data_IF_047623835777
#
_entry.id   IF_047623835777
#
_cell.length_a   1.000
_cell.length_b   1.000
_cell.length_c   1.000
_cell.angle_alpha   90.00
_cell.angle_beta   90.00
_cell.angle_gamma   90.00
#
_symmetry.space_group_name_H-M   'P 1'
#
loop_
_entity.id
_entity.type
_entity.pdbx_description
1 polymer ?
#
# COMPACT_ATOMS: atom_id res chain seq x y z
N UNK A 1 6.46 30.84 -15.12
CA UNK A 1 7.65 29.94 -14.41
C UNK A 1 6.96 28.90 -13.25
N UNK A 2 7.14 27.77 -13.32
CA UNK A 2 6.71 26.91 -12.68
C UNK A 2 8.09 26.47 -11.49
N UNK A 3 7.83 26.51 -10.65
CA UNK A 3 8.45 25.97 -9.00
C UNK A 3 7.08 24.27 -8.78
N UNK A 4 8.60 23.55 -8.93
CA UNK A 4 8.10 22.32 -8.66
C UNK A 4 9.01 21.57 -7.45
N UNK A 5 7.85 21.22 -6.81
CA UNK A 5 8.77 20.94 -5.34
C UNK A 5 8.65 18.91 -5.11
N UNK A 6 10.15 18.59 -5.45
CA UNK A 6 10.04 17.11 -5.67
C UNK A 6 10.55 16.72 -4.27
N UNK A 7 9.05 16.15 -3.78
CA UNK A 7 9.34 15.68 -2.23
C UNK A 7 10.07 14.35 -2.29
N UNK A 8 11.20 13.59 -2.20
CA UNK A 8 12.31 12.33 -2.14
C UNK A 8 12.31 11.90 -1.36
N UNK A 9 11.37 12.19 -0.10
CA UNK A 9 10.91 11.13 1.35
C UNK A 9 12.24 11.94 2.08
N UNK A 10 13.04 11.01 2.68
CA UNK A 10 13.71 9.42 2.75
C UNK A 10 12.64 8.49 2.85
N UNK A 11 12.50 7.62 2.46
CA UNK A 11 11.16 6.34 2.69
C UNK A 11 10.94 6.27 4.40
N UNK A 12 10.43 6.20 5.05
CA UNK A 12 9.77 5.65 6.21
C UNK A 12 9.85 6.84 7.03
N UNK A 13 9.54 7.91 6.30
CA UNK A 13 8.81 9.14 6.83
C UNK A 13 7.59 9.99 6.32
N UNK A 14 6.14 9.27 6.40
CA UNK A 14 5.13 9.45 6.49
C UNK A 14 4.65 9.49 4.41
N UNK A 15 5.79 9.04 3.73
CA UNK A 15 5.20 9.52 2.74
C UNK A 15 4.52 8.77 1.77
N UNK A 16 3.95 7.99 1.97
CA UNK A 16 2.37 7.55 1.80
C UNK A 16 1.20 8.23 2.56
N UNK A 17 1.42 8.80 3.66
CA UNK A 17 0.22 9.59 3.82
C UNK A 17 0.33 10.52 3.19
N UNK A 18 1.61 11.46 2.66
CA UNK A 18 1.53 12.65 2.16
C UNK A 18 1.33 12.41 0.78
N UNK A 19 1.40 11.28 -0.15
CA UNK A 19 0.93 10.84 -1.05
C UNK A 19 -0.99 10.63 -1.21
N UNK A 20 -1.16 9.98 -0.76
CA UNK A 20 -2.70 9.42 -0.62
C UNK A 20 -3.22 10.81 -0.59
N UNK A 21 -3.18 11.78 0.37
CA UNK A 21 -3.44 13.08 0.82
C UNK A 21 -3.85 13.85 -0.42
N UNK A 22 -2.48 14.20 -1.16
CA UNK A 22 -2.57 14.97 -2.20
C UNK A 22 -3.16 14.48 -3.33
N UNK A 23 -3.20 13.01 -3.70
CA UNK A 23 -4.10 12.00 -4.50
C UNK A 23 -5.51 12.85 -4.50
N UNK A 24 -5.97 12.37 -3.26
CA UNK A 24 -7.10 12.42 -2.51
C UNK A 24 -8.33 14.28 -2.79
N UNK A 25 -7.03 15.17 -2.41
CA UNK A 25 -7.32 16.00 -2.67
C UNK A 25 -6.91 17.17 -4.07
N UNK A 26 -6.40 16.49 -5.02
CA UNK A 26 -6.07 17.35 -6.48
C UNK A 26 -6.87 18.54 -6.39
N UNK A 27 -8.49 18.62 -6.39
CA UNK A 27 -8.97 19.50 -7.00
C UNK A 27 -8.93 21.19 -6.24
N UNK A 28 -8.71 20.59 -4.35
CA UNK A 28 -8.77 21.40 -3.40
C UNK A 28 -7.14 22.44 -4.15
N UNK A 29 -6.21 21.43 -3.98
CA UNK A 29 -4.70 22.00 -4.91
C UNK A 29 -4.82 22.90 -5.47
N UNK A 30 -5.50 22.55 -6.95
CA UNK A 30 -5.75 23.33 -8.25
C UNK A 30 -6.29 24.89 -7.63
N UNK A 31 -7.43 24.91 -6.98
CA UNK A 31 -7.96 26.32 -5.75
C UNK A 31 -6.71 27.26 -5.83
N UNK A 32 -6.07 26.70 -5.30
CA UNK A 32 -4.54 27.16 -4.61
C UNK A 32 -3.45 27.63 -5.20
N UNK A 33 -4.15 26.85 -6.81
CA UNK A 33 -2.71 27.01 -7.76
C UNK A 33 -1.54 26.32 -7.86
N UNK A 34 -1.87 24.98 -6.22
CA UNK A 34 -1.00 23.70 -6.73
C UNK A 34 -1.63 22.72 -7.47
N UNK A 35 -0.64 22.01 -8.66
CA UNK A 35 -0.75 20.68 -8.92
C UNK A 35 -0.02 19.25 -7.96
N UNK A 36 -0.99 18.58 -7.85
CA UNK A 36 -0.32 16.84 -7.65
C UNK A 36 -0.72 16.02 -9.40
N UNK A 37 0.13 16.45 -10.47
CA UNK A 37 0.28 15.44 -11.51
C UNK A 37 -0.63 13.96 -11.43
N UNK A 38 -1.57 13.66 -12.05
CA UNK A 38 -2.11 12.25 -12.58
C UNK A 38 -1.08 12.12 -14.04
N UNK A 39 -0.40 11.64 -14.29
CA UNK A 39 0.79 11.58 -15.63
C UNK A 39 -0.30 10.19 -16.51
N UNK A 40 -1.18 9.71 -15.58
CA UNK A 40 -2.25 8.09 -16.42
C UNK A 40 -0.97 7.15 -16.48
N UNK A 41 -0.28 7.01 -15.62
CA UNK A 41 1.09 6.19 -16.22
C UNK A 41 0.97 5.23 -14.88
N UNK A 42 0.87 3.41 -15.02
CA UNK A 42 0.46 2.56 -13.48
C UNK A 42 1.70 1.82 -13.59
N UNK A 43 2.24 1.62 -12.74
CA UNK A 43 3.92 0.90 -12.84
C UNK A 43 3.53 -0.23 -11.77
N UNK A 44 3.88 -1.95 -12.33
CA UNK A 44 3.08 -2.59 -11.57
C UNK A 44 3.95 -2.99 -9.76
N UNK A 45 3.40 -3.10 -9.15
CA UNK A 45 3.30 -2.88 -7.75
C UNK A 45 3.91 -1.41 -6.78
N UNK A 46 3.33 -0.72 -7.93
CA UNK A 46 3.78 0.91 -7.20
C UNK A 46 2.41 1.59 -7.11
N UNK A 47 2.27 2.17 -5.82
CA UNK A 47 0.95 2.88 -5.66
C UNK A 47 0.44 3.68 -6.67
N UNK A 48 -0.67 4.04 -6.70
CA UNK A 48 -0.78 5.49 -7.88
C UNK A 48 -0.89 6.59 -7.35
N UNK A 49 -0.80 6.83 -6.36
CA UNK A 49 -0.91 8.40 -5.15
C UNK A 49 1.14 8.23 -5.32
N UNK A 50 2.15 7.63 -6.14
CA UNK A 50 3.74 8.07 -6.39
C UNK A 50 3.55 8.01 -7.54
N UNK A 51 3.38 9.54 -7.74
CA UNK A 51 3.14 10.86 -9.34
C UNK A 51 4.43 11.17 -9.60
N UNK A 52 5.80 10.21 -8.49
CA UNK A 52 6.66 10.78 -9.26
C UNK A 52 7.45 9.72 -9.84
N UNK A 53 7.15 8.57 -9.52
CA UNK A 53 7.96 7.57 -9.87
C UNK A 53 8.49 6.99 -11.31
N UNK A 54 8.06 8.03 -12.39
CA UNK A 54 8.65 7.56 -13.79
C UNK A 54 10.06 8.09 -13.34
N UNK A 55 10.36 9.02 -12.52
CA UNK A 55 11.86 9.32 -12.06
C UNK A 55 12.43 8.32 -11.82
N UNK A 56 11.97 7.29 -10.72
CA UNK A 56 12.60 5.95 -10.38
C UNK A 56 12.42 4.93 -11.10
N UNK A 57 12.01 5.08 -12.02
CA UNK A 57 11.55 3.92 -12.82
C UNK A 57 12.70 3.45 -13.48
N UNK A 58 12.98 2.28 -14.13
CA UNK A 58 14.19 1.61 -14.78
C UNK A 58 14.08 0.49 -15.50
N UNK A 59 13.31 -0.10 -15.94
CA UNK A 59 13.09 -0.83 -17.04
C UNK A 59 13.35 -0.68 -18.38
N UNK A 60 13.20 -1.33 -19.51
CA UNK A 60 13.72 -0.97 -20.75
C UNK A 60 13.10 0.23 -21.54
N UNK A 61 11.61 0.38 -20.94
CA UNK A 61 10.95 1.63 -22.23
C UNK A 61 11.07 2.71 -20.57
N UNK A 62 12.19 2.97 -19.92
CA UNK A 62 12.27 4.00 -18.96
C UNK A 62 12.54 5.21 -19.50
N UNK A 63 13.38 5.34 -20.56
CA UNK A 63 13.18 6.36 -21.27
C UNK A 63 12.24 6.86 -22.21
N UNK A 64 11.26 6.35 -22.40
CA UNK A 64 10.14 6.41 -23.47
C UNK A 64 8.72 6.83 -22.14
N UNK A 65 9.05 6.49 -21.02
CA UNK A 65 8.21 6.98 -19.69
C UNK A 65 8.67 8.39 -19.27
N UNK A 66 9.61 8.72 -19.10
CA UNK A 66 10.36 9.49 -18.71
C UNK A 66 10.19 10.93 -19.91
N UNK A 67 10.31 10.35 -20.96
CA UNK A 67 10.08 11.43 -22.31
C UNK A 67 8.20 11.85 -21.99
N UNK A 68 7.52 11.03 -21.97
CA UNK A 68 6.12 10.70 -21.98
C UNK A 68 5.54 11.99 -20.56
N UNK A 69 5.94 11.76 -19.40
CA UNK A 69 5.98 12.60 -18.34
C UNK A 69 6.21 14.09 -18.74
N UNK A 70 7.60 14.33 -18.63
CA UNK A 70 8.22 15.01 -19.17
C UNK A 70 7.12 16.31 -20.84
N UNK A 71 6.83 15.68 -21.37
CA UNK A 71 5.67 16.27 -22.54
C UNK A 71 4.49 17.05 -21.60
N UNK A 72 3.71 15.63 -20.64
CA UNK A 72 2.94 16.23 -19.75
C UNK A 72 2.98 17.34 -18.54
N UNK A 73 4.31 17.47 -18.47
CA UNK A 73 4.60 18.58 -17.26
C UNK A 73 4.94 19.44 -18.17
N UNK A 74 5.67 19.86 -19.18
CA UNK A 74 6.01 21.08 -19.75
C UNK A 74 4.74 21.41 -20.87
N UNK A 75 3.70 20.89 -21.34
CA UNK A 75 2.94 21.45 -22.25
C UNK A 75 1.52 20.96 -21.33
N UNK A 76 1.27 20.40 -20.37
CA UNK A 76 -0.06 20.81 -19.48
C UNK A 76 0.12 21.49 -18.29
N UNK A 77 0.91 20.72 -17.18
CA UNK A 77 1.15 21.13 -16.37
C UNK A 77 1.64 22.52 -15.81
N UNK A 78 3.07 22.81 -16.27
CA UNK A 78 4.20 23.78 -16.16
C UNK A 78 3.24 24.69 -16.80
N UNK A 79 2.40 24.84 -17.41
CA UNK A 79 1.55 25.72 -18.63
C UNK A 79 0.19 26.44 -17.50
N UNK A 80 -0.73 25.45 -16.85
CA UNK A 80 -1.72 25.74 -16.19
C UNK A 80 -1.36 26.60 -14.79
N UNK A 81 -0.03 25.82 -14.25
CA UNK A 81 0.24 25.78 -12.66
C UNK A 81 1.20 26.52 -12.47
N UNK A 82 1.36 27.23 -11.28
CA UNK A 82 2.78 28.03 -10.89
C UNK A 82 3.56 27.01 -9.80
N UNK A 83 2.79 26.01 -9.43
CA UNK A 83 3.15 24.99 -7.98
C UNK A 83 3.24 23.61 -8.84
N UNK A 84 3.98 22.66 -8.63
CA UNK A 84 3.93 21.62 -9.02
C UNK A 84 4.08 20.37 -7.46
N UNK A 85 3.34 19.52 -7.13
CA UNK A 85 4.17 18.66 -6.31
C UNK A 85 4.75 17.33 -7.13
N UNK A 86 5.67 16.89 -6.85
CA UNK A 86 5.71 15.29 -6.87
C UNK A 86 6.68 14.75 -6.10
N UNK A 87 6.08 13.90 -6.35
CA UNK A 87 6.27 12.53 -4.79
C UNK A 87 6.82 11.24 -5.30
N UNK A 88 8.38 10.94 -4.85
CA UNK A 88 8.48 9.97 -5.11
C UNK A 88 9.88 9.36 -3.64
N UNK A 89 9.60 8.78 -3.39
CA UNK A 89 10.17 8.23 -1.93
C UNK A 89 11.46 7.28 -2.34
N UNK A 90 11.34 6.60 -3.75
CA UNK A 90 12.91 5.62 -4.27
C UNK A 90 14.03 6.59 -4.09
N UNK A 91 13.44 8.18 -4.75
CA UNK A 91 14.79 9.09 -5.15
C UNK A 91 15.62 9.13 -4.06
N UNK A 92 14.81 9.10 -2.94
CA UNK A 92 15.66 9.56 -1.52
C UNK A 92 16.96 8.57 -1.16
N UNK A 93 16.74 7.42 -1.90
CA UNK A 93 17.93 6.36 -1.69
C UNK A 93 19.17 6.48 -2.63
N UNK A 94 18.51 6.82 -3.78
CA UNK A 94 19.02 6.18 -5.46
C UNK A 94 19.16 7.53 -6.29
N UNK A 95 18.96 8.88 -6.02
CA UNK A 95 19.08 10.11 -6.70
C UNK A 95 19.35 9.79 -8.06
N UNK A 96 18.93 8.70 -8.99
CA UNK A 96 18.96 8.61 -9.89
C UNK A 96 17.55 9.34 -11.02
N UNK A 97 18.15 10.24 -11.97
CA UNK A 97 17.47 11.13 -12.65
C UNK A 97 17.16 12.56 -11.81
N UNK A 98 17.24 12.67 -11.20
CA UNK A 98 17.22 14.14 -10.20
C UNK A 98 17.99 14.88 -11.02
N UNK A 99 18.85 14.63 -11.57
CA UNK A 99 20.22 15.52 -11.91
C UNK A 99 19.43 16.09 -14.24
N UNK A 100 19.43 15.21 -14.07
CA UNK A 100 18.09 14.99 -15.54
C UNK A 100 17.13 15.93 -15.49
N UNK A 101 16.35 15.62 -14.81
CA UNK A 101 15.17 16.07 -14.62
C UNK A 101 15.50 17.29 -14.27
N UNK A 102 16.00 17.92 -13.33
CA UNK A 102 16.37 19.33 -12.95
C UNK A 102 17.08 19.93 -14.09
N UNK A 103 17.86 19.37 -14.70
CA UNK A 103 18.80 20.39 -15.99
C UNK A 103 17.53 20.70 -17.28
N UNK A 104 16.39 19.27 -17.08
CA UNK A 104 15.36 19.75 -18.23
C UNK A 104 14.22 20.65 -18.17
N UNK A 105 13.89 20.57 -16.98
CA UNK A 105 13.52 22.09 -15.61
C UNK A 105 13.82 23.45 -15.84
N UNK A 106 15.94 23.37 -15.47
CA UNK A 106 15.97 24.37 -15.81
C UNK A 106 16.08 24.80 -17.32
N UNK A 107 16.37 24.22 -18.09
CA UNK A 107 16.50 24.30 -19.50
C UNK A 107 14.87 25.03 -19.95
N UNK A 108 14.02 24.54 -19.41
CA UNK A 108 12.31 25.41 -19.86
C UNK A 108 12.05 26.66 -18.52
N UNK A 109 13.18 27.41 -18.19
CA UNK A 109 12.99 28.12 -17.45
C UNK A 109 11.93 27.78 -15.81
N UNK A 110 12.26 26.89 -15.45
CA UNK A 110 11.22 26.07 -14.19
C UNK A 110 12.36 25.91 -13.07
N UNK A 111 11.59 25.81 -12.08
CA UNK A 111 12.64 25.96 -10.58
C UNK A 111 12.43 24.34 -9.95
N UNK A 112 13.47 23.60 -10.11
CA UNK A 112 13.21 22.23 -8.54
C UNK A 112 13.48 22.58 -7.98
N UNK A 113 12.61 22.31 -6.92
CA UNK A 113 13.13 22.79 -4.83
C UNK A 113 12.84 20.94 -4.73
N UNK A 114 13.53 20.73 -3.69
CA UNK A 114 13.43 19.40 -2.87
C UNK A 114 12.61 19.52 -1.99
N UNK A 115 12.26 18.77 -1.64
CA UNK A 115 11.91 18.62 -0.11
C UNK A 115 12.24 17.46 0.34
N UNK A 116 12.92 17.11 1.61
CA UNK A 116 13.72 16.03 2.32
C UNK A 116 13.26 16.00 3.34
N UNK A 117 12.37 14.90 4.14
CA UNK A 117 12.13 14.58 5.42
C UNK A 117 13.65 13.73 5.79
N UNK A 118 14.14 14.20 7.10
CA UNK A 118 15.16 12.98 7.70
C UNK A 118 14.61 12.53 8.97
N UNK A 119 14.40 11.47 8.98
CA UNK A 119 14.79 10.28 10.04
C UNK A 119 15.42 9.99 11.15
N UNK A 120 15.49 10.17 12.29
CA UNK A 120 17.27 9.42 13.09
C UNK A 120 17.41 8.32 12.77
N UNK A 121 18.21 7.96 12.84
CA UNK A 121 18.92 6.46 11.56
C UNK A 121 18.93 5.53 12.13
N UNK A 122 18.94 5.37 13.91
CA UNK A 122 17.77 4.08 14.37
C UNK A 122 16.93 3.69 13.94
N UNK A 123 15.79 4.89 14.19
CA UNK A 123 14.42 4.28 13.77
C UNK A 123 13.88 4.14 12.27
N UNK A 124 15.05 4.74 11.43
CA UNK A 124 14.75 4.82 10.07
C UNK A 124 14.96 3.43 9.92
N UNK A 125 16.28 2.52 10.84
CA UNK A 125 16.68 1.43 10.26
C UNK A 125 15.40 0.49 11.24
N UNK A 126 14.80 0.22 12.01
CA UNK A 126 14.01 -0.25 12.77
C UNK A 126 12.76 -0.55 11.45
N UNK A 127 12.23 0.74 10.99
CA UNK A 127 11.19 0.98 10.14
C UNK A 127 11.44 -0.04 8.93
N UNK A 128 12.78 -0.05 8.30
CA UNK A 128 13.00 -0.47 6.97
C UNK A 128 13.38 -2.03 6.96
N UNK A 129 13.94 -2.22 8.32
CA UNK A 129 13.91 -4.03 8.07
C UNK A 129 12.44 -4.29 8.35
N UNK A 130 11.34 -3.51 9.45
CA UNK A 130 10.54 -4.50 9.55
C UNK A 130 9.78 -4.50 8.48
N UNK A 131 9.89 -3.01 7.54
CA UNK A 131 9.24 -3.59 6.00
C UNK A 131 9.59 -4.66 5.33
N UNK A 132 10.70 -4.74 5.10
CA UNK A 132 11.75 -6.25 4.61
C UNK A 132 11.29 -7.22 5.12
N UNK A 133 11.14 -7.53 6.41
CA UNK A 133 10.48 -8.77 7.39
C UNK A 133 9.00 -8.79 6.54
N UNK A 134 7.99 -7.77 6.54
CA UNK A 134 6.99 -7.88 6.00
C UNK A 134 7.08 -8.36 4.14
N UNK A 135 8.01 -7.82 4.02
CA UNK A 135 8.40 -8.95 2.81
C UNK A 135 8.61 -10.33 2.50
N UNK A 136 10.02 -10.75 2.74
CA UNK A 136 10.89 -11.09 2.55
C UNK A 136 12.22 -11.62 3.44
N UNK A 137 12.31 -10.68 4.29
CA UNK A 137 13.64 -10.52 5.35
C UNK A 137 13.24 -12.21 5.65
N UNK A 138 14.86 -12.51 6.19
CA UNK A 138 14.72 -13.45 7.20
C UNK A 138 15.64 -13.33 8.31
N UNK A 139 16.64 -12.81 8.04
CA UNK A 139 17.73 -11.73 8.89
C UNK A 139 16.96 -11.20 10.33
N UNK A 140 18.06 -11.13 11.53
CA UNK A 140 17.33 -10.34 12.73
C UNK A 140 17.63 -9.08 12.54
N UNK A 141 17.09 -7.89 13.18
CA UNK A 141 17.39 -7.08 13.05
C UNK A 141 19.22 -6.51 13.45
N UNK A 142 19.49 -7.01 14.50
CA UNK A 142 20.76 -6.87 14.54
C UNK A 142 22.08 -7.55 13.39
N UNK A 143 21.64 -8.81 12.61
CA UNK A 143 22.28 -9.01 11.78
C UNK A 143 22.08 -8.09 10.16
N UNK A 144 20.70 -7.51 10.10
CA UNK A 144 20.46 -6.37 8.95
C UNK A 144 21.43 -5.03 8.90
N UNK A 145 21.55 -4.35 10.32
CA UNK A 145 22.64 -3.47 10.57
C UNK A 145 23.78 -3.43 10.35
N UNK A 146 24.47 -5.11 10.80
CA UNK A 146 25.82 -5.63 10.53
C UNK A 146 25.93 -4.53 8.76
N UNK A 147 25.41 -4.53 7.87
CA UNK A 147 25.35 -4.06 6.51
C UNK A 147 25.84 -2.74 6.71
N UNK A 148 26.78 -2.15 5.75
CA UNK A 148 26.93 -0.87 5.87
C UNK A 148 26.01 -0.40 4.83
N UNK A 149 25.13 1.27 5.46
CA UNK A 149 24.19 1.56 4.30
C UNK A 149 24.77 3.16 4.03
N UNK A 150 25.04 3.50 3.33
CA UNK A 150 25.22 4.79 2.98
C UNK A 150 24.32 6.13 2.43
N UNK A 151 22.63 5.02 2.73
CA UNK A 151 21.36 6.01 3.04
C UNK A 151 21.67 6.62 4.15
N UNK A 152 22.45 6.32 5.17
CA UNK A 152 22.48 6.78 6.71
C UNK A 152 23.18 8.07 6.37
N UNK A 153 24.47 8.25 5.89
CA UNK A 153 24.95 9.63 6.00
C UNK A 153 24.39 10.56 4.93
N UNK A 154 23.14 11.60 6.02
CA UNK A 154 22.83 12.63 5.34
C UNK A 154 23.61 13.11 4.96
N UNK A 155 24.31 13.79 5.83
CA UNK A 155 25.21 15.22 5.18
C UNK A 155 25.76 14.88 3.55
N UNK A 156 26.32 13.40 3.84
CA UNK A 156 26.80 13.36 1.90
C UNK A 156 25.97 13.45 1.37
N UNK A 157 24.61 13.01 1.30
CA UNK A 157 23.94 12.86 0.87
C UNK A 157 23.21 13.97 0.30
N UNK A 158 22.77 15.32 0.86
CA UNK A 158 22.24 15.92 0.98
C UNK A 158 23.26 17.12 0.23
N UNK A 159 24.01 17.30 0.09
CA UNK A 159 25.19 17.81 -0.49
C UNK A 159 25.54 17.27 -2.12
N UNK A 160 25.58 15.96 -2.57
CA UNK A 160 25.33 15.88 -3.80
C UNK A 160 24.18 16.07 -4.22
N UNK A 161 22.77 16.22 -3.52
CA UNK A 161 21.52 16.96 -4.18
C UNK A 161 21.97 18.38 -4.28
N UNK A 162 22.42 19.31 -3.19
CA UNK A 162 22.48 20.71 -2.87
C UNK A 162 23.26 20.62 -4.44
N UNK A 163 24.64 20.17 -4.69
CA UNK A 163 24.84 20.69 -6.25
C UNK A 163 24.42 20.35 -6.89
N UNK A 164 23.21 19.53 -7.34
CA UNK A 164 22.56 19.71 -8.65
C UNK A 164 21.33 21.17 -8.52
N UNK A 165 20.85 21.34 -7.75
CA UNK A 165 19.32 22.04 -7.26
C UNK A 165 20.06 23.41 -7.05
N UNK A 166 21.23 23.67 -5.71
CA UNK A 166 21.43 25.15 -5.61
C UNK A 166 21.03 24.70 -3.57
N UNK A 167 21.69 25.46 -3.22
CA UNK A 167 21.35 25.36 -1.68
C UNK A 167 20.01 26.22 -1.11
N UNK A 168 19.71 27.66 -1.96
CA UNK A 168 18.54 27.98 -1.72
C UNK A 168 17.03 26.92 -2.31
N UNK A 169 17.33 25.78 -2.98
CA UNK A 169 16.55 24.96 -3.83
C UNK A 169 16.56 23.55 -2.59
N UNK A 170 17.43 23.73 -1.80
CA UNK A 170 17.33 22.68 -0.55
C UNK A 170 15.52 22.84 0.65
N UNK A 171 14.69 22.23 0.62
CA UNK A 171 14.03 22.07 2.17
C UNK A 171 14.17 20.92 2.67
N UNK A 172 14.79 21.09 3.44
CA UNK A 172 15.31 19.80 4.37
C UNK A 172 14.64 20.05 5.42
N UNK A 173 13.68 18.92 5.94
CA UNK A 173 12.74 18.91 7.16
C UNK A 173 13.31 17.48 8.31
N UNK A 174 13.45 17.71 9.66
CA UNK A 174 12.99 16.39 10.25
C UNK A 174 11.96 15.55 10.69
N UNK A 175 12.15 14.66 10.63
CA UNK A 175 10.97 13.73 10.92
C UNK A 175 10.80 13.35 12.52
N UNK A 176 10.43 14.28 12.94
CA UNK A 176 10.39 14.19 14.80
C UNK A 176 8.79 15.09 14.96
N UNK A 177 8.04 14.45 15.73
CA UNK A 177 6.65 15.38 16.02
C UNK A 177 6.78 16.79 16.72
N UNK A 178 7.95 16.74 17.74
CA UNK A 178 8.30 18.14 18.32
C UNK A 178 9.34 19.34 17.11
N UNK A 179 9.52 18.52 16.27
CA UNK A 179 10.03 19.29 14.94
C UNK A 179 9.10 19.99 14.08
N UNK A 180 7.80 19.64 13.72
CA UNK A 180 6.90 19.67 12.87
C UNK A 180 6.28 21.18 13.22
N UNK A 181 6.41 22.05 12.07
CA UNK A 181 5.68 23.50 12.04
C UNK A 181 3.99 23.45 11.43
N UNK A 182 3.47 24.32 12.05
CA UNK A 182 2.24 24.49 11.34
C UNK A 182 1.45 24.36 12.26
N UNK A 183 -0.40 24.60 12.10
CA UNK A 183 -0.97 24.77 12.95
C UNK A 183 -1.09 23.54 13.84
N UNK A 184 -1.02 22.52 13.15
CA UNK A 184 -1.55 20.77 13.91
C UNK A 184 -0.36 20.43 14.45
N UNK A 185 0.95 20.73 13.48
CA UNK A 185 2.11 19.90 14.35
C UNK A 185 1.94 18.76 13.71
N UNK A 186 1.91 18.25 12.73
CA UNK A 186 2.00 16.94 12.20
C UNK A 186 2.68 17.18 11.09
N UNK A 187 2.84 16.06 10.16
CA UNK A 187 4.03 16.29 9.09
C UNK A 187 3.34 16.54 7.49
N UNK A 188 1.84 16.81 8.01
CA UNK A 188 0.85 17.55 7.03
C UNK A 188 1.42 19.02 7.04
N UNK A 189 0.89 19.82 7.94
CA UNK A 189 0.84 20.92 8.73
C UNK A 189 2.87 21.19 8.47
N UNK A 190 3.55 20.48 8.42
CA UNK A 190 4.85 20.53 8.41
C UNK A 190 5.62 21.21 7.36
N UNK A 191 4.68 20.16 5.97
CA UNK A 191 4.96 19.96 4.43
C UNK A 191 4.16 21.44 4.10
N UNK A 192 2.72 21.68 4.29
CA UNK A 192 2.08 22.88 3.71
C UNK A 192 2.78 23.93 3.99
N UNK A 193 3.57 24.44 5.08
CA UNK A 193 4.43 25.23 5.68
C UNK A 193 5.88 25.63 4.90
N UNK A 194 6.65 24.28 4.80
CA UNK A 194 7.37 24.26 3.79
C UNK A 194 8.01 24.45 2.29
N UNK A 195 5.95 24.39 2.26
CA UNK A 195 5.48 24.61 0.49
C UNK A 195 4.83 25.84 0.17
N UNK A 196 4.38 26.26 1.19
CA UNK A 196 3.66 27.65 1.29
C UNK A 196 1.89 27.04 0.74
N UNK A 197 1.82 25.90 1.09
CA UNK A 197 0.04 25.72 0.90
C UNK A 197 -0.17 25.91 2.28
N UNK A 198 -1.63 26.79 2.33
CA UNK A 198 -2.94 27.00 3.50
C UNK A 198 -3.50 25.82 3.39
N UNK A 199 -4.18 25.68 4.99
CA UNK A 199 -5.19 24.69 5.37
C UNK A 199 -6.69 25.41 4.59
N UNK A 200 -7.67 24.29 3.80
CA UNK A 200 -8.66 24.73 3.40
C UNK A 200 -9.49 23.42 4.32
N UNK A 201 -10.64 24.07 4.28
CA UNK A 201 -11.90 23.52 5.22
C UNK A 201 -12.28 22.01 4.29
N UNK A 202 -12.47 22.26 3.00
CA UNK A 202 -12.90 21.46 1.58
C UNK A 202 -11.33 19.92 1.84
N UNK A 203 -10.29 20.40 2.41
CA UNK A 203 -9.68 19.31 2.14
C UNK A 203 -10.21 17.78 2.98
N UNK A 204 -10.08 16.88 2.02
CA UNK A 204 -10.80 15.07 2.38
C UNK A 204 -9.62 14.95 3.40
N UNK A 205 -10.22 14.66 4.74
CA UNK A 205 -8.94 13.88 5.80
C UNK A 205 -8.81 12.30 5.56
N UNK A 206 -7.63 11.48 5.94
CA UNK A 206 -8.18 9.72 5.31
C UNK A 206 -8.58 9.74 6.90
N UNK A 207 -10.20 9.14 6.73
CA UNK A 207 -10.54 8.08 8.23
C UNK A 207 -10.03 7.69 9.27
N UNK A 208 -8.74 7.44 8.49
CA UNK A 208 -7.54 6.42 9.76
C UNK A 208 -6.53 6.74 9.19
N UNK A 209 -5.64 7.68 10.30
CA UNK A 209 -4.03 7.84 9.82
C UNK A 209 -4.04 6.78 10.98
N UNK A 210 -3.94 4.95 10.39
CA UNK A 210 -3.93 4.29 11.55
C UNK A 210 -2.62 3.55 10.03
N UNK A 211 -1.84 4.02 9.78
CA UNK A 211 -0.54 2.41 9.65
C UNK A 211 0.41 2.03 10.73
N UNK A 212 -0.55 1.04 11.68
CA UNK A 212 0.56 0.40 12.97
C UNK A 212 1.64 -0.03 12.14
N UNK A 213 2.28 0.13 13.19
CA UNK A 213 3.46 -1.18 12.81
C UNK A 213 3.38 -2.61 13.62
N UNK A 214 3.58 -3.18 12.57
CA UNK A 214 3.74 -4.89 12.89
C UNK A 214 5.37 -4.46 14.06
N UNK A 215 4.93 -5.34 15.21
CA UNK A 215 6.21 -5.32 16.11
C UNK A 215 6.11 -6.50 17.15
N UNK A 216 6.84 -6.79 17.66
CA UNK A 216 7.05 -7.98 18.53
C UNK A 216 6.69 -9.05 18.06
N UNK A 217 6.02 -10.33 18.87
CA UNK A 217 5.78 -11.35 18.39
C UNK A 217 5.14 -11.74 16.86
N UNK A 218 4.63 -10.58 16.87
CA UNK A 218 3.72 -10.57 15.50
C UNK A 218 4.72 -10.82 14.18
N UNK A 219 5.39 -9.57 14.13
CA UNK A 219 6.48 -9.09 13.40
C UNK A 219 7.83 -10.32 13.27
N UNK A 220 8.16 -11.07 14.44
CA UNK A 220 8.86 -12.35 14.70
C UNK A 220 8.54 -13.10 13.79
N UNK A 221 6.93 -13.33 13.74
CA UNK A 221 6.76 -14.40 13.42
C UNK A 221 6.79 -14.66 12.49
N UNK A 222 6.44 -13.24 11.49
CA UNK A 222 6.07 -13.28 10.44
C UNK A 222 8.01 -13.41 9.97
N UNK A 223 8.94 -13.14 10.22
CA UNK A 223 10.91 -13.65 10.09
C UNK A 223 10.46 -14.93 9.92
N UNK A 224 10.09 -15.31 10.70
CA UNK A 224 10.38 -17.11 11.25
C UNK A 224 9.57 -17.20 10.11
N UNK A 225 8.06 -16.97 9.74
CA UNK A 225 7.49 -17.72 8.04
C UNK A 225 8.67 -17.31 7.26
N UNK A 226 9.21 -16.19 6.73
CA UNK A 226 9.79 -15.87 5.82
C UNK A 226 10.99 -17.29 5.31
N UNK A 227 11.40 -18.44 6.44
CA UNK A 227 12.06 -19.50 6.25
C UNK A 227 11.33 -20.03 5.25
N UNK A 228 10.60 -20.40 4.78
CA UNK A 228 9.33 -21.02 3.98
C UNK A 228 8.63 -20.36 2.79
N UNK A 229 9.66 -20.63 1.45
CA UNK A 229 8.91 -19.70 -0.08
C UNK A 229 8.00 -19.54 0.00
N UNK A 230 7.18 -19.93 0.65
CA UNK A 230 5.55 -19.61 0.31
C UNK A 230 5.16 -18.44 1.07
N UNK A 231 5.67 -18.39 2.02
CA UNK A 231 5.35 -16.83 3.34
C UNK A 231 6.74 -15.75 2.73
N UNK A 232 7.66 -16.17 2.19
CA UNK A 232 8.84 -15.20 1.68
C UNK A 232 8.73 -14.27 0.02
N UNK A 233 7.07 -14.10 -0.03
CA UNK A 233 6.57 -13.54 -1.60
C UNK A 233 6.05 -12.36 -0.71
N UNK A 234 6.13 -11.42 -2.14
CA UNK A 234 5.41 -10.28 -2.16
C UNK A 234 3.68 -9.86 -1.93
N UNK A 235 3.30 -11.23 -2.62
CA UNK A 235 2.09 -11.28 -2.24
C UNK A 235 1.57 -11.42 -0.90
N UNK A 236 2.02 -11.82 0.48
CA UNK A 236 1.69 -11.27 1.97
C UNK A 236 0.75 -11.67 2.56
N UNK A 237 0.08 -12.30 1.85
CA UNK A 237 -1.72 -13.10 2.29
C UNK A 237 -1.54 -13.17 3.87
N UNK A 238 -0.31 -13.55 4.66
CA UNK A 238 -0.83 -13.58 6.06
C UNK A 238 -0.41 -12.27 6.82
N UNK A 239 -0.02 -11.13 6.23
CA UNK A 239 0.20 -10.20 6.66
C UNK A 239 -0.44 -8.93 7.01
N UNK A 240 -1.92 -9.54 6.68
CA UNK A 240 -3.00 -8.67 6.59
C UNK A 240 -4.07 -8.90 7.91
N UNK A 241 -3.51 -10.52 8.27
CA UNK A 241 -4.25 -11.34 9.44
C UNK A 241 -3.20 -11.48 10.79
N UNK A 242 -1.71 -10.76 10.19
CA UNK A 242 -1.12 -10.88 11.29
C UNK A 242 -1.49 -9.37 12.07
N UNK A 243 -2.03 -8.66 11.03
CA UNK A 243 -2.22 -6.84 11.60
C UNK A 243 -3.40 -6.92 12.52
N UNK A 244 -4.69 -7.73 11.83
CA UNK A 244 -5.76 -7.56 12.40
C UNK A 244 -5.55 -8.56 14.02
N UNK A 245 -4.80 -9.44 13.97
CA UNK A 245 -4.60 -9.91 15.42
C UNK A 245 -3.70 -9.17 16.39
N UNK A 246 -2.43 -8.49 15.83
CA UNK A 246 -1.86 -7.69 16.62
C UNK A 246 -2.57 -6.24 17.09
N UNK A 247 -3.33 -5.53 16.18
CA UNK A 247 -4.51 -4.65 16.69
C UNK A 247 -5.28 -5.28 17.56
N UNK A 248 -5.66 -6.91 18.01
CA UNK A 248 -6.75 -7.08 18.49
C UNK A 248 -6.11 -6.98 19.96
N UNK A 249 -4.51 -7.36 19.74
CA UNK A 249 -4.62 -7.63 21.37
C UNK A 249 -3.34 -6.65 21.50
N UNK A 250 -3.52 -5.15 21.32
CA UNK A 250 -2.30 -4.59 21.40
C UNK A 250 -1.55 -4.26 21.35
N UNK A 251 -0.56 -5.36 20.40
CA UNK A 251 0.31 -5.41 19.80
C UNK A 251 1.50 -4.92 18.79
N UNK A 252 1.02 -3.90 18.25
CA UNK A 252 0.57 -2.77 17.38
C UNK A 252 1.78 -1.28 17.86
N UNK A 253 2.94 -1.14 17.67
CA UNK A 253 3.66 -0.24 17.35
C UNK A 253 3.82 1.02 17.72
N UNK A 254 4.25 2.26 18.49
CA UNK A 254 4.16 3.05 17.88
C UNK A 254 5.85 3.53 16.61
N UNK A 255 5.25 4.21 16.07
CA UNK A 255 6.77 4.38 15.09
C UNK A 255 8.21 4.97 15.79
N UNK A 256 7.94 5.43 17.07
CA UNK A 256 8.84 6.56 17.38
C UNK A 256 9.40 5.77 18.37
N UNK A 257 9.28 4.44 18.97
CA UNK A 257 10.28 4.03 19.85
C UNK A 257 11.08 2.90 19.63
N UNK A 258 11.85 2.89 20.19
CA UNK A 258 12.82 1.80 20.14
C UNK A 258 12.68 0.34 20.61
N UNK A 259 12.99 -0.53 19.52
CA UNK A 259 12.58 -2.09 19.99
C UNK A 259 13.16 -3.00 20.25
N UNK A 260 14.71 -2.79 19.46
CA UNK A 260 15.42 -3.58 18.84
C UNK A 260 16.69 -3.31 19.36
N UNK A 261 16.94 -2.59 19.78
CA UNK A 261 18.25 -1.98 20.58
C UNK A 261 18.09 -1.60 22.16
N UNK A 262 19.63 -2.60 22.51
CA UNK A 262 19.30 -1.96 24.18
C UNK A 262 19.67 -0.60 23.90
N UNK A 263 19.98 -0.01 25.04
CA UNK A 263 20.43 1.62 25.45
C UNK A 263 21.60 1.90 24.53
N UNK A 264 22.50 0.91 25.31
CA UNK A 264 23.52 1.08 25.07
C UNK A 264 24.05 1.60 23.28
N UNK A 265 23.62 0.10 22.90
CA UNK A 265 23.80 -0.66 21.75
C UNK A 265 22.96 1.00 20.69
N UNK A 266 22.08 1.24 21.07
CA UNK A 266 21.24 2.69 20.75
C UNK A 266 22.54 3.88 20.45
N UNK A 267 22.64 4.12 21.51
CA UNK A 267 24.33 5.01 21.30
C UNK A 267 25.19 4.95 20.57
N UNK A 268 25.79 3.75 20.68
CA UNK A 268 27.18 3.69 20.09
C UNK A 268 26.50 3.33 18.72
N UNK A 269 25.43 2.94 18.21
CA UNK A 269 25.28 2.74 16.75
C UNK A 269 24.80 4.74 16.36
N UNK A 270 24.54 5.04 17.47
CA UNK A 270 24.01 6.70 16.70
C UNK A 270 25.35 7.88 16.86
N UNK A 271 26.21 7.48 17.53
CA UNK A 271 27.38 7.87 17.43
C UNK A 271 28.25 8.35 16.31
N UNK A 272 28.06 6.74 15.53
CA UNK A 272 28.65 6.73 13.91
C UNK A 272 27.77 7.83 13.46
N UNK A 273 27.00 8.64 13.40
CA UNK A 273 26.40 9.59 12.72
C UNK A 273 26.40 10.75 12.97
N UNK A 274 26.80 11.31 14.21
CA UNK A 274 27.09 12.34 15.20
C UNK A 274 27.25 13.45 14.64
N UNK A 275 28.44 13.33 13.39
CA UNK A 275 29.44 14.21 13.25
C UNK A 275 28.46 14.42 11.74
N UNK A 276 28.48 13.61 10.91
CA UNK A 276 27.12 13.65 9.73
C UNK A 276 25.66 14.58 10.26
N UNK A 277 25.08 14.47 11.17
CA UNK A 277 24.03 15.14 11.80
C UNK A 277 24.39 16.16 12.11
N UNK A 278 25.28 16.91 12.64
CA UNK A 278 25.80 17.60 13.21
C UNK A 278 25.90 19.16 11.75
N UNK A 279 26.97 18.73 10.94
CA UNK A 279 26.82 19.27 9.97
C UNK A 279 25.53 19.42 9.06
N UNK A 280 24.63 18.80 8.91
CA UNK A 280 23.45 18.66 8.02
C UNK A 280 22.77 20.00 9.33
N UNK A 281 22.68 20.19 10.78
CA UNK A 281 21.70 20.72 11.29
C UNK A 281 22.56 21.74 11.12
N UNK A 282 23.71 22.45 11.07
CA UNK A 282 24.47 23.50 10.77
C UNK A 282 24.30 24.12 9.48
N UNK A 283 24.52 23.47 8.51
CA UNK A 283 24.60 23.94 6.95
C UNK A 283 22.91 23.95 6.52
N UNK A 284 21.96 22.87 6.60
CA UNK A 284 21.07 22.95 6.12
C UNK A 284 19.73 23.35 6.58
N UNK A 285 20.23 23.96 8.38
CA UNK A 285 18.83 23.96 9.05
C UNK A 285 19.09 25.35 9.82
N UNK A 286 21.04 26.05 9.81
CA UNK A 286 21.25 27.04 10.55
C UNK A 286 21.18 26.93 11.84
N UNK A 287 21.11 25.15 12.64
CA UNK A 287 21.26 25.52 13.61
C UNK A 287 22.78 25.26 14.45
N UNK A 288 23.37 26.80 15.20
CA UNK A 288 24.47 26.49 15.75
C UNK A 288 25.05 25.23 16.79
N UNK A 289 23.65 24.70 17.38
CA UNK A 289 24.13 23.86 18.44
C UNK A 289 24.39 22.96 17.96
N UNK A 290 24.49 22.34 16.45
CA UNK A 290 24.47 21.19 15.84
C UNK A 290 23.58 19.85 16.13
N UNK A 291 22.36 20.18 16.60
CA UNK A 291 21.52 19.06 17.11
C UNK A 291 20.34 19.12 15.79
N UNK A 292 20.35 17.88 15.23
CA UNK A 292 19.47 17.41 14.17
C UNK A 292 18.12 16.97 14.82
N UNK A 293 18.97 15.73 15.64
CA UNK A 293 17.30 15.47 16.44
C UNK A 293 17.49 15.66 17.77
N UNK A 294 15.98 16.04 18.42
CA UNK A 294 15.79 16.12 19.27
C UNK A 294 15.13 15.44 20.30
N UNK A 295 14.46 14.20 19.46
CA UNK A 295 14.40 13.45 20.56
C UNK A 295 15.22 13.12 21.54
N UNK A 296 14.73 12.48 22.84
CA UNK A 296 15.65 12.24 23.64
C UNK A 296 15.13 10.40 23.91
N UNK A 297 16.72 9.95 23.80
CA UNK A 297 17.21 8.47 23.83
C UNK A 297 16.58 7.80 25.22
N UNK A 298 15.83 7.06 25.35
CA UNK A 298 15.16 6.49 26.34
C UNK A 298 15.53 5.46 26.86
N UNK A 299 16.01 4.69 27.65
CA UNK A 299 15.86 3.23 28.53
C UNK A 299 14.62 2.39 28.41
N UNK A 300 14.47 1.90 27.06
CA UNK A 300 13.04 0.75 27.32
C UNK A 300 13.72 -0.44 27.98
N UNK A 301 14.49 -1.04 28.21
CA UNK A 301 14.79 -2.11 28.75
C UNK A 301 15.69 -2.59 27.69
N UNK A 302 15.63 -4.03 28.00
CA UNK A 302 16.03 -5.24 26.54
C UNK A 302 15.11 -5.53 26.04
N UNK A 303 15.41 -5.50 24.62
CA UNK A 303 14.61 -5.81 23.63
C UNK A 303 14.16 -7.11 23.61
N UNK A 304 12.67 -7.24 23.31
CA UNK A 304 12.30 -8.87 23.53
C UNK A 304 12.33 -9.35 21.77
N UNK A 305 13.10 -9.86 21.38
CA UNK A 305 13.77 -10.45 20.41
C UNK A 305 13.38 -11.75 20.28
N UNK A 306 13.36 -12.69 21.37
CA UNK A 306 12.99 -14.28 21.06
C UNK A 306 11.53 -14.19 22.21
N UNK A 307 10.90 -15.18 21.57
CA UNK A 307 9.24 -15.52 22.14
C UNK A 307 9.40 -16.96 22.14
N UNK A 308 8.56 -17.52 22.90
CA UNK A 308 8.23 -18.99 23.99
C UNK A 308 7.83 -19.29 22.55
N UNK A 309 7.76 -21.08 22.56
CA UNK A 309 7.29 -21.60 20.93
C UNK A 309 5.15 -21.38 21.62
N UNK A 310 4.65 -21.03 22.46
CA UNK A 310 3.61 -21.02 22.80
C UNK A 310 3.00 -19.29 22.64
N UNK A 311 3.97 -18.29 22.27
CA UNK A 311 3.38 -17.20 21.68
C UNK A 311 3.60 -17.26 20.70
N UNK A 312 4.43 -18.03 20.02
CA UNK A 312 4.23 -18.31 18.25
C UNK A 312 3.03 -19.14 17.89
N UNK A 313 3.04 -20.32 18.56
CA UNK A 313 1.67 -20.92 18.46
C UNK A 313 0.55 -20.63 18.97
N UNK A 314 0.31 -19.09 19.63
CA UNK A 314 -0.64 -18.12 20.05
C UNK A 314 -1.10 -17.16 18.27
N UNK A 315 -0.23 -16.58 17.89
CA UNK A 315 -0.12 -15.68 17.07
C UNK A 315 -0.62 -16.70 15.70
N UNK A 316 -0.11 -17.55 15.42
CA UNK A 316 -0.63 -18.92 14.35
C UNK A 316 -2.16 -19.05 14.41
N UNK A 317 -2.09 -19.83 15.68
CA UNK A 317 -3.55 -19.63 16.10
C UNK A 317 -4.55 -18.77 15.59
N UNK A 318 -4.64 -17.16 15.88
CA UNK A 318 -5.43 -16.26 15.78
C UNK A 318 -5.11 -15.69 14.30
N UNK A 319 -4.36 -16.10 13.65
CA UNK A 319 -4.31 -16.16 12.20
C UNK A 319 -4.95 -16.97 11.26
N UNK A 320 -5.14 -18.21 12.19
CA UNK A 320 -5.73 -19.27 11.48
C UNK A 320 -7.68 -18.76 11.76
N UNK A 321 -7.77 -18.42 12.86
CA UNK A 321 -9.43 -18.51 12.97
C UNK A 321 -9.20 -17.05 12.49
N UNK A 322 -8.97 -16.11 12.01
CA UNK A 322 -9.05 -15.00 11.14
C UNK A 322 -9.01 -15.42 9.95
N UNK A 323 -8.29 -15.68 9.23
CA UNK A 323 -8.62 -16.82 7.90
C UNK A 323 -10.16 -17.59 7.74
N UNK A 324 -9.97 -18.66 8.84
CA UNK A 324 -11.71 -19.10 8.48
C UNK A 324 -12.79 -18.32 8.62
N UNK A 325 -13.04 -17.29 9.83
CA UNK A 325 -13.72 -16.48 10.00
C UNK A 325 -13.81 -15.40 8.43
N UNK A 326 -12.94 -14.85 7.90
CA UNK A 326 -13.11 -14.54 6.65
C UNK A 326 -13.68 -15.30 5.40
N UNK A 327 -13.40 -16.40 5.43
CA UNK A 327 -13.70 -17.38 4.62
C UNK A 327 -15.11 -17.86 4.72
N UNK A 328 -15.69 -17.68 5.77
CA UNK A 328 -16.92 -17.97 6.22
C UNK A 328 -17.76 -16.61 5.76
N UNK A 329 -17.20 -15.43 6.15
CA UNK A 329 -18.27 -14.39 5.29
C UNK A 329 -18.20 -14.32 3.89
N UNK A 330 -16.99 -14.67 3.22
CA UNK A 330 -16.92 -15.06 2.03
C UNK A 330 -17.95 -15.65 0.88
N UNK A 331 -18.03 -16.80 1.74
CA UNK A 331 -18.94 -17.84 1.36
C UNK A 331 -20.30 -17.28 1.90
N UNK A 332 -20.41 -16.49 2.92
CA UNK A 332 -22.21 -15.97 2.73
C UNK A 332 -22.22 -15.19 2.35
N UNK A 333 -21.22 -14.31 1.52
CA UNK A 333 -21.91 -12.58 0.38
C UNK A 333 -22.10 -13.70 -0.54
N UNK A 334 -20.78 -14.76 -0.96
CA UNK A 334 -21.31 -15.41 -2.16
C UNK A 334 -22.80 -16.17 -2.42
N UNK A 335 -22.79 -16.86 -1.18
CA UNK A 335 -24.71 -17.42 -1.39
C UNK A 335 -25.50 -16.59 -1.23
N UNK A 336 -25.72 -15.26 -0.86
CA UNK A 336 -26.28 -14.47 -0.77
C UNK A 336 -26.88 -13.78 -1.95
N UNK A 337 -25.51 -13.44 -2.96
CA UNK A 337 -25.06 -12.74 -4.19
C UNK A 337 -25.93 -13.90 -5.57
N UNK A 338 -25.47 -15.37 -5.24
CA UNK A 338 -26.27 -16.31 -5.67
C UNK A 338 -27.52 -16.52 -5.55
N UNK A 339 -28.39 -16.43 -4.55
CA UNK A 339 -29.23 -16.19 -4.03
C UNK A 339 -30.05 -15.20 -4.82
N UNK A 340 -29.61 -13.61 -4.75
CA UNK A 340 -30.07 -12.59 -5.14
C UNK A 340 -30.07 -12.82 -6.87
N UNK A 341 -29.09 -13.48 -7.31
CA UNK A 341 -29.35 -13.70 -8.83
C UNK A 341 -30.22 -14.55 -9.36
N UNK A 342 -30.62 -15.85 -8.59
CA UNK A 342 -31.63 -16.61 -8.93
C UNK A 342 -33.06 -16.09 -8.83
N UNK A 343 -33.96 -15.17 -7.82
CA UNK A 343 -34.66 -14.16 -7.63
C UNK A 343 -34.69 -13.36 -9.08
N UNK A 344 -33.34 -12.46 -9.28
CA UNK A 344 -34.05 -11.83 -10.63
C UNK A 344 -34.25 -12.33 -11.86
N UNK A 345 -33.71 -14.12 -11.95
CA UNK A 345 -33.24 -14.75 -13.37
C UNK A 345 -35.19 -15.40 -13.09
N UNK A 346 -35.84 -15.60 -11.70
CA UNK A 346 -36.98 -16.15 -11.69
C UNK A 346 -37.73 -14.75 -12.30
N UNK A 347 -37.71 -13.75 -11.71
CA UNK A 347 -38.67 -12.41 -11.85
C UNK A 347 -38.65 -12.15 -13.50
N UNK A 348 -37.29 -12.58 -14.62
CA UNK A 348 -37.31 -12.39 -15.82
C UNK A 348 -38.07 -13.23 -16.36
N UNK A 349 -37.89 -14.84 -16.21
CA UNK A 349 -38.69 -15.64 -16.53
C UNK A 349 -40.13 -15.63 -16.61
N UNK A 350 -40.64 -14.92 -14.98
CA UNK A 350 -42.27 -14.80 -15.35
C UNK A 350 -42.58 -13.31 -15.95
N UNK A 351 -42.13 -12.79 -16.52
CA UNK A 351 -42.14 -11.14 -17.48
C UNK A 351 -41.51 -12.00 -18.46
N UNK A 352 -41.17 -12.60 -18.87
CA UNK A 352 -41.36 -13.40 -20.39
C UNK A 352 -42.48 -14.18 -20.65
N UNK A 353 -42.81 -15.25 -19.54
CA UNK A 353 -44.08 -15.48 -19.78
C UNK A 353 -45.00 -14.80 -19.95
N UNK A 354 -45.32 -13.59 -19.01
CA UNK A 354 -47.07 -12.52 -19.07
C UNK A 354 -46.68 -11.79 -20.46
N UNK A 355 -45.29 -11.93 -20.97
CA UNK A 355 -45.09 -11.15 -22.57
C UNK A 355 -45.63 -12.39 -23.74
N UNK A 356 -45.58 -13.45 -23.39
CA UNK A 356 -45.89 -14.39 -24.05
C UNK A 356 -47.19 -14.67 -23.98
N UNK A 357 -47.86 -14.99 -23.24
CA UNK A 357 -49.48 -15.09 -23.02
C UNK A 357 -50.33 -13.81 -23.73
N UNK A 358 -49.33 -12.60 -23.21
CA UNK A 358 -50.24 -11.06 -24.21
C UNK A 358 -49.86 -11.39 -25.66
N UNK A 359 -48.76 -12.08 -25.82
CA UNK A 359 -48.61 -12.06 -27.43
C UNK A 359 -49.28 -13.05 -27.93
N UNK A 360 -49.92 -14.19 -27.36
CA UNK A 360 -50.55 -15.39 -27.59
C UNK A 360 -52.57 -14.52 -28.03
N UNK A 361 -53.11 -14.13 -26.75
CA UNK A 361 -54.16 -13.22 -26.60
C UNK A 361 -54.00 -12.58 -27.90
N UNK A 362 -52.75 -11.59 -28.51
CA UNK A 362 -53.30 -10.89 -29.52
C UNK A 362 -53.40 -11.52 -30.78
N UNK A 363 -52.59 -12.68 -30.74
CA UNK A 363 -52.96 -13.47 -32.01
C UNK A 363 -54.36 -13.88 -32.09
N UNK A 364 -54.99 -14.03 -30.80
CA UNK A 364 -56.40 -14.81 -31.27
C UNK A 364 -57.46 -14.08 -31.12
N UNK A 365 -57.13 -12.65 -31.12
CA UNK A 365 -58.07 -11.08 -31.36
C UNK A 365 -57.74 -11.17 -32.55
N UNK A 366 -57.02 -11.31 -33.37
CA UNK A 366 -56.53 -11.44 -35.07
C UNK A 366 -57.14 -12.42 -35.97
N UNK A 367 -57.44 -13.48 -35.65
CA UNK A 367 -58.44 -14.32 -35.85
C UNK A 367 -59.93 -13.80 -35.92
N UNK A 368 -60.22 -12.99 -35.13
CA UNK A 368 -61.70 -12.60 -34.91
C UNK A 368 -62.35 -11.44 -35.46
N UNK A 369 -61.03 -10.90 -35.71
CA UNK A 369 -60.92 -9.19 -36.80
C UNK A 369 -60.43 -8.85 -37.84
N UNK A 370 -60.36 -9.68 -38.77
CA UNK A 370 -60.69 -9.13 -39.98
C UNK A 370 -61.31 -8.40 -40.91
N UNK A 371 -61.95 -7.47 -39.73
CA UNK A 371 -63.05 -5.99 -40.31
C UNK A 371 -62.40 -4.78 -40.06
N UNK A 372 -61.23 -4.82 -38.80
CA UNK A 372 -60.65 -3.62 -38.28
C UNK A 372 -58.78 -3.75 -39.20
N UNK A 373 -58.65 -3.26 -40.42
CA UNK A 373 -57.63 -3.36 -40.91
C UNK A 373 -56.30 -2.43 -40.61
N UNK A 374 -56.90 -1.25 -40.18
CA UNK A 374 -56.41 0.02 -39.46
C UNK A 374 -56.32 -0.52 -38.28
N UNK A 375 -56.57 -0.54 -37.24
CA UNK A 375 -56.19 -0.84 -35.79
C UNK A 375 -55.43 -1.81 -35.99
N UNK A 376 -55.52 -2.82 -36.47
CA UNK A 376 -54.34 -4.05 -36.70
C UNK A 376 -52.95 -3.46 -36.92
N UNK A 377 -53.01 -2.77 -37.78
CA UNK A 377 -51.25 -2.03 -38.30
C UNK A 377 -51.02 -1.20 -36.91
N UNK A 378 -51.57 -0.71 -36.30
CA UNK A 378 -51.29 0.24 -35.08
C UNK A 378 -50.85 -0.70 -34.38
N UNK A 379 -51.41 -1.84 -33.69
CA UNK A 379 -51.29 -2.87 -33.15
C UNK A 379 -50.51 -3.73 -33.27
N UNK A 380 -50.07 -4.20 -34.76
CA UNK A 380 -48.81 -4.91 -35.09
C UNK A 380 -48.08 -4.00 -34.81
N UNK A 381 -47.72 -2.85 -35.11
CA UNK A 381 -46.61 -1.89 -34.83
C UNK A 381 -46.31 -2.31 -33.40
N UNK A 382 -47.17 -2.06 -32.42
CA UNK A 382 -46.58 -2.44 -31.00
C UNK A 382 -45.93 -3.66 -30.51
N UNK A 383 -47.25 -4.85 -31.02
CA UNK A 383 -46.31 -6.11 -30.89
C UNK A 383 -44.90 -6.52 -31.38
N UNK A 384 -44.60 -5.68 -32.82
CA UNK A 384 -43.37 -5.79 -33.14
C UNK A 384 -42.05 -5.23 -32.51
N UNK A 385 -42.37 -3.89 -31.16
CA UNK A 385 -42.19 -2.76 -30.79
C UNK A 385 -41.52 -3.42 -29.57
N UNK A 386 -42.28 -4.21 -28.84
CA UNK A 386 -42.79 -5.08 -27.56
C UNK A 386 -41.96 -6.21 -27.98
N UNK A 387 -41.89 -6.56 -28.87
CA UNK A 387 -40.45 -8.14 -29.44
C UNK A 387 -39.96 -7.40 -29.07
N UNK A 388 -39.19 -6.51 -29.65
CA UNK A 388 -38.00 -5.90 -30.13
C UNK A 388 -37.34 -5.72 -28.66
N UNK A 389 -38.22 -4.80 -27.98
CA UNK A 389 -37.45 -4.82 -26.48
C UNK A 389 -37.34 -5.82 -25.60
N UNK A 390 -38.35 -7.10 -26.13
CA UNK A 390 -38.01 -8.19 -25.36
C UNK A 390 -36.99 -9.05 -25.33
N UNK A 391 -36.45 -8.69 -27.30
CA UNK A 391 -35.57 -9.52 -27.76
C UNK A 391 -33.63 -9.00 -27.27
N UNK A 392 -33.91 -7.84 -26.77
CA UNK A 392 -33.10 -7.16 -26.40
C UNK A 392 -32.94 -6.98 -25.14
N UNK A 393 -34.09 -7.00 -24.28
CA UNK A 393 -33.79 -7.44 -22.63
C UNK A 393 -33.35 -8.80 -22.53
N UNK A 394 -33.76 -10.09 -23.34
CA UNK A 394 -33.32 -11.37 -23.86
C UNK A 394 -32.12 -11.38 -23.57
N UNK A 395 -31.56 -10.90 -24.85
CA UNK A 395 -30.10 -10.69 -24.82
C UNK A 395 -28.99 -9.86 -24.01
N UNK A 396 -29.69 -9.12 -23.10
CA UNK A 396 -28.50 -8.42 -22.43
C UNK A 396 -29.06 -9.35 -20.90
N UNK A 397 -30.08 -9.88 -20.77
CA UNK A 397 -30.02 -10.66 -19.85
C UNK A 397 -29.11 -12.15 -20.12
N UNK A 398 -29.54 -12.87 -21.13
CA UNK A 398 -28.60 -13.92 -21.51
C UNK A 398 -26.84 -13.66 -21.43
N UNK A 399 -26.44 -11.99 -21.95
CA UNK A 399 -25.26 -11.58 -21.58
C UNK A 399 -24.85 -11.50 -20.20
N UNK A 400 -25.49 -11.08 -19.00
CA UNK A 400 -25.82 -10.99 -17.81
C UNK A 400 -25.63 -12.59 -17.11
N UNK A 401 -26.02 -13.66 -17.79
CA UNK A 401 -26.26 -15.27 -17.47
C UNK A 401 -24.39 -15.55 -17.42
N UNK A 402 -24.49 -14.99 -18.78
CA UNK A 402 -22.75 -15.56 -19.93
C UNK A 402 -21.98 -15.17 -18.14
N UNK A 403 -22.25 -13.49 -18.35
CA UNK A 403 -20.69 -13.20 -17.17
C UNK A 403 -20.62 -13.36 -15.78
N UNK A 404 -21.72 -13.98 -15.59
CA UNK A 404 -22.07 -14.36 -14.62
C UNK A 404 -21.71 -16.16 -14.11
N UNK A 405 -22.04 -16.65 -15.16
CA UNK A 405 -21.46 -17.86 -14.90
C UNK A 405 -19.80 -18.10 -14.94
N UNK A 406 -19.37 -17.33 -16.03
CA UNK A 406 -17.64 -17.10 -16.38
C UNK A 406 -16.79 -17.04 -14.38
N UNK A 407 -17.98 -15.81 -13.82
CA UNK A 407 -17.26 -15.22 -12.54
C UNK A 407 -17.43 -16.80 -11.51
N UNK A 408 -18.08 -17.02 -11.60
CA UNK A 408 -18.69 -18.14 -10.70
C UNK A 408 -17.40 -19.60 -11.30
N UNK A 409 -17.01 -19.29 -11.94
CA UNK A 409 -16.33 -20.52 -12.69
C UNK A 409 -14.81 -20.14 -11.88
N UNK A 410 -14.48 -18.92 -12.00
CA UNK A 410 -13.29 -18.52 -11.63
C UNK A 410 -13.08 -18.53 -10.56
N UNK A 411 -14.25 -18.14 -9.42
CA UNK A 411 -14.36 -18.00 -8.25
C UNK A 411 -14.29 -20.02 -7.54
N UNK A 412 -14.80 -20.71 -8.47
CA UNK A 412 -15.12 -22.02 -8.08
C UNK A 412 -13.55 -22.68 -8.69
N UNK A 413 -13.10 -22.63 -9.86
CA UNK A 413 -11.18 -22.48 -9.43
C UNK A 413 -10.41 -22.25 -8.42
N UNK A 414 -10.56 -20.68 -8.22
CA UNK A 414 -9.64 -20.07 -6.79
C UNK A 414 -10.26 -21.03 -5.71
N UNK A 415 -11.15 -21.24 -5.50
CA UNK A 415 -11.57 -22.04 -4.32
C UNK A 415 -10.68 -23.59 -4.17
N UNK A 416 -10.78 -24.04 -5.51
CA UNK A 416 -10.27 -25.29 -5.51
C UNK A 416 -8.83 -25.30 -5.41
N UNK A 417 -7.97 -23.99 -5.60
CA UNK A 417 -6.90 -23.75 -5.31
C UNK A 417 -6.44 -23.71 -4.13
N UNK A 418 -6.92 -22.43 -3.57
CA UNK A 418 -6.96 -22.02 -2.08
C UNK A 418 -7.65 -23.63 -1.58
N UNK A 419 -8.09 -24.65 -1.46
CA UNK A 419 -8.38 -25.63 -0.46
C UNK A 419 -7.42 -26.60 -0.48
N UNK A 420 -6.49 -26.86 -1.64
CA UNK A 420 -5.23 -27.49 -2.48
C UNK A 420 -4.43 -26.91 -1.35
N UNK A 421 -3.79 -25.62 -1.56
CA UNK A 421 -3.02 -25.06 -0.82
C UNK A 421 -2.92 -25.19 1.10
N UNK A 422 -4.06 -25.32 1.14
CA UNK A 422 -4.59 -25.15 2.58
C UNK A 422 -4.02 -26.83 3.48
N UNK A 423 -4.76 -27.52 2.39
CA UNK A 423 -4.33 -28.99 2.78
C UNK A 423 -2.87 -29.73 2.65
N UNK A 424 -2.12 -28.89 1.84
CA UNK A 424 -0.41 -28.47 1.39
C UNK A 424 -0.12 -28.15 2.78
N UNK A 425 -0.29 -26.97 3.16
CA UNK A 425 -0.01 -26.54 4.41
C UNK A 425 -0.49 -27.37 5.37
N UNK A 426 -0.98 -27.65 5.70
CA UNK A 426 -1.58 -28.51 6.80
C UNK A 426 -0.81 -29.55 6.65
N UNK A 427 -1.04 -30.51 5.77
CA UNK A 427 -0.23 -31.58 5.87
C UNK A 427 1.21 -31.53 5.95
N UNK A 428 1.91 -30.13 5.40
CA UNK A 428 3.53 -29.82 5.78
C UNK A 428 3.76 -29.29 7.68
N UNK A 429 2.50 -28.78 7.73
CA UNK A 429 2.10 -28.63 9.39
C UNK A 429 2.80 -29.58 10.61
N UNK A 430 1.50 -30.76 9.94
CA UNK A 430 1.64 -32.13 10.75
C UNK A 430 3.09 -32.71 10.85
N UNK A 431 3.56 -32.92 9.56
CA UNK A 431 4.94 -33.66 9.44
C UNK A 431 6.07 -32.46 10.03
N UNK A 432 5.90 -31.25 9.85
CA UNK A 432 7.41 -31.04 11.03
C UNK A 432 6.84 -30.69 12.67
N UNK A 433 5.25 -30.85 12.88
CA UNK A 433 5.12 -30.74 14.08
C UNK A 433 5.55 -32.40 14.48
N UNK A 434 5.44 -33.21 14.12
CA UNK A 434 5.48 -34.99 14.06
C UNK A 434 7.36 -34.86 14.24
N UNK A 435 8.36 -34.22 13.05
CA UNK A 435 9.25 -34.41 12.91
C UNK A 435 9.92 -33.29 14.79
N UNK A 436 9.23 -32.45 14.90
CA UNK A 436 9.77 -31.85 16.07
C UNK A 436 9.43 -32.45 17.71
N UNK A 437 8.22 -33.26 17.49
CA UNK A 437 8.26 -34.29 18.69
C UNK A 437 9.06 -35.23 18.19
N UNK A 438 9.27 -35.73 17.42
CA UNK A 438 9.95 -37.05 17.18
C UNK A 438 11.54 -36.41 18.06
N UNK A 439 11.97 -35.71 17.12
CA UNK A 439 13.17 -34.90 18.01
C UNK A 439 13.78 -34.28 19.85
N UNK A 440 12.57 -34.18 19.98
CA UNK A 440 12.42 -33.72 21.58
C UNK A 440 11.91 -34.97 21.94
N UNK A 441 11.36 -36.18 21.64
CA UNK A 441 11.09 -37.74 22.29
C UNK A 441 12.88 -37.88 22.32
N UNK A 442 13.60 -38.07 21.14
CA UNK A 442 15.16 -38.60 21.20
C UNK A 442 15.29 -37.61 22.14
N UNK A 443 15.71 -36.91 22.69
CA UNK A 443 16.46 -35.84 23.43
C UNK A 443 16.09 -36.17 24.52
N UNK A 444 14.55 -36.42 25.11
CA UNK A 444 14.33 -36.92 26.52
C UNK A 444 14.77 -38.05 26.66
N UNK A 445 14.68 -39.27 25.77
CA UNK A 445 15.18 -40.42 26.10
C UNK A 445 16.73 -40.53 26.23
N UNK A 446 17.12 -39.83 25.25
CA UNK A 446 18.90 -39.58 25.64
C UNK A 446 19.16 -39.09 26.79
N UNK A 447 18.25 -38.13 27.85
CA UNK A 447 18.53 -38.10 29.08
C UNK A 447 17.72 -38.93 29.84
N UNK A 448 17.09 -39.69 30.00
CA UNK A 448 16.69 -40.54 30.61
C UNK A 448 17.85 -41.87 30.70
N UNK A 449 18.37 -42.24 29.36
CA UNK A 449 19.21 -43.00 29.11
C UNK A 449 20.61 -42.99 30.20
N UNK A 450 20.58 -41.46 30.14
CA UNK A 450 22.42 -41.04 31.12
C UNK A 450 21.75 -40.88 32.43
N UNK A 451 20.47 -41.11 32.73
CA UNK A 451 19.84 -41.51 34.66
C UNK A 451 19.86 -42.35 35.18
N UNK A 452 19.90 -43.16 33.91
CA UNK A 452 19.84 -45.08 34.41
C UNK A 452 21.05 -45.84 34.14
N UNK A 453 22.24 -45.15 33.30
CA UNK A 453 23.50 -45.38 33.49
C UNK A 453 24.57 -45.04 34.18
N UNK A 454 24.19 -44.08 35.72
CA UNK A 454 25.32 -43.89 36.68
C UNK A 454 24.88 -44.69 37.86
#
# INVERSE_FOLDING_TARGET
>A
MATVYLHIGTPKTGTSFLQNFFQDNRAVLEKQGYVYPDFKMTFAGVGKARNGHFLAYRKEDAETVYQTAMELMTQEFCQKFDKIILSEEALGNYGVNIEKFVNDMKAQNHVVRIVVYLRRQDLYLQSKWAQNVKETAQNTFLEFIEKPSNVLDYYGHLCSLKDIVGADNMLVRVYEKQQFIGDTQDLRSDFFETVGLSWDEEFILPEKVKNPSLAGVYLETKRKLNQYPEFATKLNFVVPYLYAAAEKNEGVASYSENKYFTYEQQIDFLKQYEESNAKVAKEFLGREDGILFKDEIVDNGEPLVDYSEDEYFGVLSEVIIMQNQRLLEEKELKAAKIQELKEKTKEAKDKVKELKDKAQELKTVKAEKAAKEKELKTEKEKLLKTEKELKELKEKKENEIKALKEKLAETEAARKKEKKDKEFWKERAEERFSAKVSRKLKKILKKIKSVFCK
#
